data_IF_502544429953
#
_entry.id   IF_502544429953
#
_cell.length_a   1.000
_cell.length_b   1.000
_cell.length_c   1.000
_cell.angle_alpha   90.00
_cell.angle_beta   90.00
_cell.angle_gamma   90.00
#
_symmetry.space_group_name_H-M   'P 1'
#
loop_
_entity.id
_entity.type
_entity.pdbx_description
1 polymer ?
#
# COMPACT_ATOMS: atom_id res chain seq x y z
N UNK A 1 36.00 -2.31 -58.67
CA UNK A 1 35.25 -1.69 -57.41
C UNK A 1 33.81 -1.33 -57.61
N UNK A 2 33.10 -1.97 -57.90
CA UNK A 2 31.41 -2.07 -57.85
C UNK A 2 31.22 -2.86 -56.74
N UNK A 3 31.48 -3.83 -56.74
CA UNK A 3 30.80 -4.65 -55.31
C UNK A 3 31.62 -5.21 -53.70
N UNK A 4 32.70 -4.28 -53.95
CA UNK A 4 33.69 -3.81 -52.79
C UNK A 4 32.56 -3.19 -51.83
N UNK A 5 32.20 -1.68 -52.62
CA UNK A 5 31.68 -0.45 -52.23
C UNK A 5 30.20 -1.16 -51.73
N UNK A 6 29.27 -1.92 -52.92
CA UNK A 6 28.14 -2.76 -52.21
C UNK A 6 28.16 -3.56 -50.97
N UNK A 7 29.03 -4.19 -50.64
CA UNK A 7 29.58 -4.96 -49.32
C UNK A 7 29.71 -4.17 -48.25
N UNK A 8 30.43 -2.94 -48.12
CA UNK A 8 30.94 -1.95 -47.43
C UNK A 8 29.24 -1.24 -46.95
N UNK A 9 28.70 -0.23 -47.78
CA UNK A 9 27.08 0.17 -47.46
C UNK A 9 26.20 -1.12 -46.76
N UNK A 10 26.13 -2.33 -47.34
CA UNK A 10 25.33 -3.54 -46.77
C UNK A 10 25.78 -3.49 -45.25
N UNK A 11 26.72 -3.58 -44.90
CA UNK A 11 27.61 -3.58 -43.52
C UNK A 11 27.08 -2.30 -42.61
N UNK A 12 26.97 -1.16 -43.37
CA UNK A 12 26.78 0.16 -42.74
C UNK A 12 25.27 -0.12 -42.40
N UNK A 13 24.58 0.05 -43.15
CA UNK A 13 23.20 -0.37 -43.37
C UNK A 13 22.70 -1.14 -42.55
N UNK A 14 22.81 -2.71 -42.09
CA UNK A 14 23.07 -3.62 -41.01
C UNK A 14 23.05 -2.86 -39.69
N UNK A 15 24.07 -2.38 -39.53
CA UNK A 15 24.94 -1.90 -38.32
C UNK A 15 23.63 -0.62 -38.11
N UNK A 16 23.61 0.04 -38.73
CA UNK A 16 22.28 0.51 -38.75
C UNK A 16 21.40 0.97 -37.82
N UNK A 17 20.96 -0.44 -38.97
CA UNK A 17 19.54 -1.29 -38.56
C UNK A 17 19.57 -1.20 -36.96
N UNK A 18 21.03 -2.27 -36.42
CA UNK A 18 21.21 -2.67 -35.45
C UNK A 18 20.63 -1.86 -34.79
N UNK A 19 21.69 -0.54 -34.73
CA UNK A 19 21.86 0.39 -33.75
C UNK A 19 20.51 1.59 -33.38
N UNK A 20 19.26 0.77 -34.63
CA UNK A 20 18.30 1.74 -34.25
C UNK A 20 17.22 1.15 -33.59
N UNK A 21 16.91 -0.57 -33.65
CA UNK A 21 16.54 -1.61 -33.00
C UNK A 21 17.10 -2.22 -31.92
N UNK A 22 17.66 -1.85 -31.27
CA UNK A 22 18.45 -1.85 -29.42
C UNK A 22 18.00 -0.97 -29.31
N UNK A 23 16.79 -0.86 -28.33
CA UNK A 23 16.48 -0.02 -27.31
C UNK A 23 17.76 0.64 -26.31
N UNK A 24 18.65 1.52 -26.44
CA UNK A 24 20.23 2.35 -25.98
C UNK A 24 19.37 2.63 -24.64
N UNK A 25 18.07 2.14 -24.14
CA UNK A 25 18.20 2.84 -22.50
C UNK A 25 17.02 2.05 -22.27
N UNK A 26 17.05 0.62 -22.20
CA UNK A 26 16.21 -0.31 -21.81
C UNK A 26 17.68 -1.02 -20.33
N UNK A 27 17.97 -0.16 -19.74
CA UNK A 27 18.23 -0.66 -18.42
C UNK A 27 16.93 -0.74 -17.34
N UNK A 28 16.89 -2.17 -17.47
CA UNK A 28 15.88 -2.67 -16.53
C UNK A 28 17.13 -2.79 -14.79
N UNK A 29 16.24 -1.83 -14.35
CA UNK A 29 16.66 -1.95 -12.78
C UNK A 29 15.98 -3.25 -12.13
N UNK A 30 16.76 -3.65 -11.44
CA UNK A 30 16.42 -4.85 -10.82
C UNK A 30 15.67 -4.43 -9.89
N UNK A 31 14.15 -4.73 -9.10
CA UNK A 31 14.16 -4.07 -8.19
C UNK A 31 14.74 -4.73 -7.08
N UNK A 32 14.94 -3.68 -5.89
CA UNK A 32 15.54 -4.23 -4.69
C UNK A 32 14.22 -5.16 -4.01
N UNK A 33 14.12 -6.25 -3.75
CA UNK A 33 13.28 -6.76 -3.20
C UNK A 33 13.66 -6.47 -1.40
N UNK A 34 12.71 -6.43 -1.22
CA UNK A 34 12.68 -5.76 0.52
C UNK A 34 13.52 -6.93 1.18
N UNK A 35 13.45 -8.16 1.09
CA UNK A 35 13.90 -8.78 2.06
C UNK A 35 15.84 -8.57 1.59
N UNK A 36 16.26 -8.40 0.48
CA UNK A 36 17.40 -8.33 0.60
C UNK A 36 18.01 -6.90 1.09
N UNK A 37 17.14 -5.99 1.62
CA UNK A 37 17.44 -4.38 2.46
C UNK A 37 17.10 -4.00 3.76
N UNK A 38 16.33 -5.30 4.35
CA UNK A 38 15.31 -5.27 5.19
C UNK A 38 16.87 -5.17 6.71
N UNK A 39 18.11 -6.06 6.45
CA UNK A 39 19.35 -5.81 7.70
C UNK A 39 19.83 -4.61 7.56
N UNK A 40 20.02 -3.96 5.90
CA UNK A 40 20.56 -2.72 5.60
C UNK A 40 19.32 -1.66 5.97
N UNK A 41 18.15 -1.57 6.32
CA UNK A 41 17.88 -0.31 6.88
C UNK A 41 17.31 -0.08 7.94
N UNK A 42 17.41 0.79 8.60
CA UNK A 42 17.46 1.18 10.58
C UNK A 42 16.24 2.25 10.54
N UNK A 43 15.64 1.27 10.95
CA UNK A 43 14.11 1.20 11.65
C UNK A 43 14.05 2.64 13.44
N UNK A 44 13.70 3.32 13.36
CA UNK A 44 13.63 4.27 14.82
C UNK A 44 12.78 5.36 15.06
N UNK A 45 12.38 5.08 15.94
CA UNK A 45 11.70 6.19 16.93
C UNK A 45 12.27 7.33 16.90
N UNK A 46 12.03 8.66 16.50
CA UNK A 46 12.13 10.03 16.23
C UNK A 46 11.92 10.23 17.95
N UNK A 47 10.60 10.50 18.15
CA UNK A 47 9.83 10.80 19.29
C UNK A 47 8.84 9.81 19.29
N UNK A 48 7.38 10.69 19.71
CA UNK A 48 6.14 9.80 20.22
C UNK A 48 5.47 10.30 18.70
N UNK A 49 5.45 11.01 17.92
CA UNK A 49 4.91 11.06 16.94
C UNK A 49 5.53 11.00 15.26
N UNK A 50 6.95 11.15 14.95
CA UNK A 50 7.65 10.70 14.20
C UNK A 50 8.55 9.36 14.19
N UNK A 51 8.15 8.05 13.18
CA UNK A 51 8.94 6.83 13.13
C UNK A 51 9.98 7.02 11.82
N UNK A 52 11.12 6.98 11.64
CA UNK A 52 12.24 7.08 10.46
C UNK A 52 12.46 5.35 9.90
N UNK A 53 12.46 5.68 8.70
CA UNK A 53 13.27 4.12 8.13
C UNK A 53 14.38 4.90 7.48
N UNK A 54 16.17 4.57 7.29
CA UNK A 54 17.22 5.01 6.44
C UNK A 54 17.65 4.01 5.87
N UNK A 55 18.03 4.31 4.84
CA UNK A 55 19.44 3.28 4.65
C UNK A 55 19.99 3.93 3.21
N UNK A 56 21.55 4.00 2.78
CA UNK A 56 22.01 4.28 1.84
C UNK A 56 22.48 2.99 0.76
N UNK A 57 22.34 3.82 -0.68
CA UNK A 57 22.36 3.13 -1.75
C UNK A 57 23.06 4.10 -3.14
N UNK A 58 24.04 3.62 -3.85
CA UNK A 58 24.37 4.04 -4.74
C UNK A 58 25.03 5.37 -4.54
N UNK A 59 25.15 6.13 -3.32
CA UNK A 59 25.96 7.35 -2.80
C UNK A 59 24.81 8.28 -2.69
N UNK A 60 23.34 7.66 -2.13
CA UNK A 60 22.31 8.63 -1.13
C UNK A 60 21.95 7.90 -0.17
N UNK A 61 21.95 9.09 0.84
CA UNK A 61 21.27 8.74 1.62
C UNK A 61 19.29 8.34 1.40
N UNK A 62 18.70 7.91 1.60
CA UNK A 62 17.19 7.41 1.70
C UNK A 62 16.84 7.71 3.16
N UNK A 63 15.60 8.50 3.43
CA UNK A 63 15.20 8.46 4.78
C UNK A 63 13.69 8.77 4.66
N UNK A 64 12.69 7.84 4.69
CA UNK A 64 11.45 8.08 5.21
C UNK A 64 11.11 8.18 6.55
N UNK A 65 10.09 8.85 7.09
CA UNK A 65 9.58 9.31 8.02
C UNK A 65 8.07 9.40 7.83
N UNK A 66 7.38 8.59 8.98
CA UNK A 66 6.00 8.27 9.02
C UNK A 66 5.59 9.13 9.81
N UNK A 67 4.36 10.30 10.07
CA UNK A 67 3.63 10.67 10.93
C UNK A 67 2.71 10.15 11.71
N UNK A 68 3.20 9.62 12.65
CA UNK A 68 2.26 8.04 13.44
C UNK A 68 0.66 8.89 14.06
N UNK A 69 0.32 10.20 13.71
CA UNK A 69 -1.12 10.89 13.50
C UNK A 69 -1.82 10.54 12.71
N UNK A 70 -1.27 11.16 11.86
CA UNK A 70 -1.79 11.22 10.28
C UNK A 70 -1.89 10.27 9.33
N UNK A 71 -0.81 9.33 9.60
CA UNK A 71 -0.13 8.18 8.63
C UNK A 71 0.45 8.52 7.54
N UNK A 72 0.63 10.14 7.70
CA UNK A 72 1.74 10.76 5.96
C UNK A 72 2.50 9.95 6.14
N UNK A 73 2.94 9.78 4.68
CA UNK A 73 4.43 9.30 4.87
C UNK A 73 5.38 10.34 3.66
N UNK A 74 6.81 11.02 4.26
CA UNK A 74 7.53 11.85 3.52
C UNK A 74 8.82 11.22 2.96
N UNK A 75 9.57 10.90 2.25
CA UNK A 75 10.48 10.53 1.58
C UNK A 75 11.78 11.98 1.57
N UNK A 76 12.98 11.40 1.76
CA UNK A 76 13.64 12.76 1.92
C UNK A 76 15.08 11.77 1.18
N UNK A 77 15.59 12.51 -0.05
CA UNK A 77 16.57 11.22 -0.84
C UNK A 77 17.74 12.43 -0.63
N UNK A 78 19.23 12.48 -0.08
CA UNK A 78 20.49 13.37 -0.35
C UNK A 78 21.80 12.93 -0.95
N UNK A 79 22.73 12.88 -1.53
CA UNK A 79 23.74 12.72 -1.64
C UNK A 79 24.42 12.58 -0.56
N UNK A 80 25.14 11.23 -0.24
CA UNK A 80 26.58 11.17 0.24
C UNK A 80 27.47 11.96 -0.22
N UNK A 81 27.89 12.72 0.98
CA UNK A 81 29.41 13.66 0.68
C UNK A 81 30.88 12.69 0.31
N UNK A 82 30.54 11.15 -0.18
CA UNK A 82 31.63 10.44 0.08
C UNK A 82 31.85 10.41 -1.87
N UNK A 83 31.41 10.89 -2.78
CA UNK A 83 31.33 10.19 -3.91
C UNK A 83 31.42 11.72 -4.94
N UNK A 84 32.87 12.47 -4.79
CA UNK A 84 32.58 13.14 -6.57
C UNK A 84 32.63 12.29 -7.51
N UNK A 85 31.34 12.61 -8.30
CA UNK A 85 31.21 11.59 -8.75
C UNK A 85 32.50 11.86 -9.95
N UNK A 86 32.90 11.50 -10.93
CA UNK A 86 33.95 12.03 -11.89
C UNK A 86 33.38 13.08 -13.01
N UNK A 87 33.51 14.28 -13.70
CA UNK A 87 32.86 14.98 -14.24
C UNK A 87 32.77 15.01 -15.93
N UNK A 88 32.07 13.84 -15.69
CA UNK A 88 31.61 13.19 -17.57
C UNK A 88 30.24 13.54 -17.62
N UNK A 89 29.18 13.44 -16.97
CA UNK A 89 27.82 13.80 -17.15
C UNK A 89 27.46 14.90 -16.28
N UNK A 90 27.54 15.96 -16.15
CA UNK A 90 27.63 16.78 -15.37
C UNK A 90 26.01 17.32 -16.13
N UNK A 91 25.20 16.57 -15.46
CA UNK A 91 23.57 17.10 -15.80
C UNK A 91 23.52 17.21 -13.78
N UNK A 92 23.66 18.85 -13.60
CA UNK A 92 23.34 19.38 -12.09
C UNK A 92 21.94 19.33 -11.61
N UNK A 93 21.07 18.97 -11.84
CA UNK A 93 19.45 18.03 -10.90
C UNK A 93 20.00 16.99 -10.60
N UNK A 94 21.24 15.89 -10.16
CA UNK A 94 21.62 15.03 -9.70
C UNK A 94 22.01 15.02 -8.51
N UNK A 95 22.79 16.28 -7.82
CA UNK A 95 23.10 16.42 -6.76
C UNK A 95 22.36 17.18 -5.77
N UNK A 96 21.45 17.48 -5.94
CA UNK A 96 20.19 18.20 -4.87
C UNK A 96 19.46 17.37 -3.90
N UNK A 97 19.26 18.13 -2.83
CA UNK A 97 18.58 17.32 -1.96
C UNK A 97 17.00 17.26 -2.56
N UNK A 98 16.00 16.31 -2.42
CA UNK A 98 15.05 15.80 -2.98
C UNK A 98 13.96 15.64 -1.85
N UNK A 99 12.84 16.05 -1.57
CA UNK A 99 11.75 15.97 -1.07
C UNK A 99 10.58 15.61 -1.56
N UNK A 100 10.01 14.32 -1.35
CA UNK A 100 8.96 13.73 -2.09
C UNK A 100 7.92 13.40 -0.61
N UNK A 101 6.69 13.90 -1.01
CA UNK A 101 5.60 13.34 -0.20
C UNK A 101 4.84 12.27 -0.68
N UNK A 102 4.58 11.03 -0.07
CA UNK A 102 4.82 9.96 -0.89
C UNK A 102 2.72 9.46 -0.27
N UNK A 103 1.76 8.96 -1.57
CA UNK A 103 0.52 8.09 -1.51
C UNK A 103 0.84 7.09 -1.57
N UNK A 104 0.53 6.16 -0.91
CA UNK A 104 0.33 4.88 -0.90
C UNK A 104 -1.07 4.46 -1.58
N UNK A 105 -1.05 3.74 -2.45
CA UNK A 105 -1.96 3.79 -2.97
C UNK A 105 -2.97 2.11 -2.48
N UNK A 106 -1.47 0.95 -2.84
CA UNK A 106 -1.75 -0.55 -2.05
C UNK A 106 -0.79 -0.91 -1.33
N UNK A 107 -1.09 -1.61 0.12
CA UNK A 107 0.40 -2.13 0.68
C UNK A 107 -0.51 -3.57 1.32
N UNK A 108 -0.01 -4.68 1.27
CA UNK A 108 -0.49 -5.83 1.91
C UNK A 108 0.62 -6.81 2.69
N UNK A 109 1.46 -6.24 2.87
CA UNK A 109 2.78 -6.76 3.92
C UNK A 109 3.72 -6.72 3.03
N UNK A 110 3.70 -7.34 1.69
CA UNK A 110 4.41 -7.44 0.51
C UNK A 110 4.88 -6.93 -0.45
N UNK A 111 3.64 -6.95 -1.23
CA UNK A 111 3.90 -5.93 -2.55
C UNK A 111 3.13 -4.34 -1.88
N UNK A 112 3.68 -3.19 -2.55
CA UNK A 112 2.99 -2.32 -2.77
C UNK A 112 2.95 -1.55 -3.85
N UNK A 113 1.91 -0.07 -4.04
CA UNK A 113 1.88 0.80 -4.90
C UNK A 113 1.76 1.77 -4.41
N UNK A 114 2.58 2.37 -4.82
CA UNK A 114 2.26 4.33 -4.28
C UNK A 114 3.17 5.50 -5.45
N UNK A 115 2.65 6.28 -4.99
CA UNK A 115 3.09 7.70 -6.26
C UNK A 115 3.96 8.38 -4.74
N UNK A 116 5.44 8.96 -5.74
CA UNK A 116 6.27 9.86 -4.77
C UNK A 116 5.91 10.99 -6.35
N UNK A 117 5.45 11.86 -5.05
CA UNK A 117 5.29 13.61 -5.69
C UNK A 117 6.47 14.40 -4.90
N UNK A 118 7.29 14.68 -6.05
CA UNK A 118 8.52 15.67 -5.36
C UNK A 118 7.94 17.06 -5.29
N UNK A 119 8.09 17.46 -4.12
CA UNK A 119 7.84 18.78 -3.74
C UNK A 119 7.86 19.98 -4.32
N UNK A 120 8.62 20.15 -4.98
CA UNK A 120 9.82 21.27 -5.56
C UNK A 120 9.11 21.54 -6.95
N UNK A 121 8.90 19.92 -7.52
CA UNK A 121 8.63 20.26 -9.17
C UNK A 121 7.33 19.54 -9.08
N UNK A 122 6.56 18.87 -8.40
CA UNK A 122 5.04 18.41 -8.44
C UNK A 122 5.09 17.21 -9.73
N UNK A 123 5.84 16.79 -9.87
CA UNK A 123 5.98 15.68 -10.52
C UNK A 123 5.77 14.16 -10.25
N UNK A 124 4.95 13.28 -10.29
CA UNK A 124 4.73 12.18 -9.85
C UNK A 124 5.53 10.87 -10.74
N UNK A 125 5.84 10.10 -9.75
CA UNK A 125 6.41 8.76 -10.07
C UNK A 125 6.04 8.09 -9.16
N UNK A 126 5.61 6.85 -10.58
CA UNK A 126 5.15 5.46 -9.48
C UNK A 126 5.91 4.50 -8.91
N UNK A 127 5.89 4.00 -7.91
CA UNK A 127 6.29 2.47 -7.54
C UNK A 127 5.63 1.60 -7.43
N UNK A 128 6.27 0.64 -7.25
CA UNK A 128 5.80 -1.23 -6.82
C UNK A 128 4.19 -1.36 -8.18
N UNK A 129 4.62 -0.65 -9.08
CA UNK A 129 3.46 -1.24 -10.35
C UNK A 129 4.86 -2.46 -11.23
N UNK A 130 3.84 -3.81 -10.80
CA UNK A 130 4.85 -4.75 -11.69
C UNK A 130 4.53 -4.87 -13.14
N UNK A 131 3.88 -3.98 -13.47
CA UNK A 131 3.25 -4.80 -15.18
C UNK A 131 2.74 -3.08 -16.21
N UNK A 132 3.13 -2.32 -15.62
CA UNK A 132 3.42 -1.05 -16.20
C UNK A 132 4.84 -0.42 -16.58
N UNK A 133 5.86 -0.79 -16.86
CA UNK A 133 7.10 -0.38 -17.55
C UNK A 133 6.66 0.75 -18.67
N UNK A 134 6.07 2.00 -17.98
CA UNK A 134 5.46 3.46 -19.14
C UNK A 134 7.06 3.73 -18.92
N UNK A 135 7.90 3.09 -20.00
CA UNK A 135 9.03 3.61 -20.49
C UNK A 135 8.83 5.25 -21.29
N UNK A 136 8.36 6.35 -20.38
CA UNK A 136 8.31 7.05 -20.79
C UNK A 136 8.58 8.04 -19.84
N UNK A 137 9.93 7.97 -19.39
CA UNK A 137 10.87 8.94 -19.59
C UNK A 137 12.28 9.35 -19.29
N UNK A 138 12.95 9.33 -20.75
CA UNK A 138 14.71 9.47 -20.27
C UNK A 138 14.81 10.58 -19.70
N UNK A 139 15.86 10.71 -18.86
CA UNK A 139 17.01 11.81 -18.34
C UNK A 139 16.25 11.91 -16.92
N UNK A 140 17.27 11.05 -15.86
CA UNK A 140 17.08 11.27 -14.46
C UNK A 140 16.74 11.01 -13.61
N UNK A 141 15.65 10.12 -12.84
CA UNK A 141 15.63 9.88 -11.29
C UNK A 141 16.10 8.29 -11.13
N UNK A 142 16.80 7.52 -11.20
CA UNK A 142 17.31 6.50 -10.73
C UNK A 142 17.21 6.43 -9.08
N UNK A 143 17.77 7.64 -8.59
CA UNK A 143 18.10 7.90 -7.45
C UNK A 143 16.57 8.16 -6.36
N UNK A 144 15.36 8.17 -7.13
CA UNK A 144 14.04 8.27 -6.50
C UNK A 144 13.69 6.62 -6.26
N UNK A 145 13.80 5.86 -6.97
CA UNK A 145 13.51 4.86 -7.36
C UNK A 145 14.23 3.63 -6.10
N UNK A 146 15.42 3.95 -5.59
CA UNK A 146 16.13 2.69 -5.82
C UNK A 146 16.06 2.29 -4.19
N UNK A 147 15.58 2.60 -3.43
CA UNK A 147 15.21 2.03 -1.82
C UNK A 147 13.71 2.26 -1.51
N UNK A 148 13.09 2.98 -2.29
CA UNK A 148 11.83 3.92 -1.73
C UNK A 148 10.82 3.06 -1.02
N UNK A 149 10.52 1.73 -2.22
CA UNK A 149 9.57 1.06 -2.15
C UNK A 149 10.03 0.46 -0.23
N UNK A 150 11.07 -0.44 -0.51
CA UNK A 150 11.67 -1.26 0.78
C UNK A 150 11.51 -0.18 2.11
N UNK A 151 11.77 1.27 2.26
CA UNK A 151 12.02 1.96 3.21
C UNK A 151 9.68 2.23 3.85
N UNK A 152 9.10 2.48 2.54
CA UNK A 152 7.84 2.45 2.50
C UNK A 152 7.23 1.55 3.27
N UNK A 153 7.10 -0.11 2.43
CA UNK A 153 7.25 -1.41 3.28
C UNK A 153 7.47 -1.58 4.54
N UNK A 154 8.64 -1.21 5.01
CA UNK A 154 9.50 -1.11 6.29
C UNK A 154 8.52 -0.12 7.25
N UNK A 155 8.29 0.95 7.16
CA UNK A 155 7.27 1.65 7.89
C UNK A 155 6.04 1.47 8.42
N UNK A 156 5.39 0.95 7.05
CA UNK A 156 3.95 0.48 7.13
C UNK A 156 3.96 -0.98 7.68
N UNK A 157 4.72 -1.72 7.76
CA UNK A 157 4.92 -3.69 8.17
C UNK A 157 5.17 -3.43 9.45
N UNK A 158 5.93 -2.18 10.09
CA UNK A 158 6.07 -1.64 11.61
C UNK A 158 5.09 -1.38 11.90
N UNK A 159 3.94 -0.65 11.80
CA UNK A 159 2.95 -0.43 12.05
C UNK A 159 1.86 -1.28 11.90
N UNK A 160 2.21 -2.92 11.70
CA UNK A 160 0.95 -3.62 11.28
C UNK A 160 -0.02 -3.26 10.65
N UNK A 161 0.57 -2.11 9.19
CA UNK A 161 -0.55 -1.77 8.53
C UNK A 161 -1.00 -2.43 7.41
N UNK A 162 -1.65 -2.04 6.69
CA UNK A 162 -2.07 -2.33 5.11
C UNK A 162 -2.72 -1.05 4.70
N UNK A 163 -2.47 -0.79 3.43
CA UNK A 163 -3.16 0.52 2.62
C UNK A 163 -4.22 -0.66 1.55
N UNK A 164 -4.99 0.06 1.63
CA UNK A 164 -6.33 -0.46 0.33
C UNK A 164 -6.80 0.74 -0.44
N UNK A 165 -6.47 1.41 -1.40
CA UNK A 165 -7.62 2.07 -2.23
C UNK A 165 -6.94 3.38 -1.45
N UNK A 166 -6.16 3.55 -1.02
CA UNK A 166 -5.33 4.84 -0.40
C UNK A 166 -5.66 4.76 1.13
N UNK A 167 -6.45 3.59 1.67
CA UNK A 167 -6.85 4.04 2.81
C UNK A 167 -5.77 3.29 3.77
N UNK A 168 -5.15 4.07 4.90
CA UNK A 168 -4.18 3.01 5.72
C UNK A 168 -4.51 2.79 6.97
N UNK A 169 -4.74 0.94 7.31
CA UNK A 169 -6.06 0.47 7.87
C UNK A 169 -4.40 -0.51 8.98
N UNK A 170 -5.13 -0.42 10.22
CA UNK A 170 -4.17 -0.54 11.27
C UNK A 170 -4.78 -2.31 11.97
N UNK A 171 -3.91 -3.23 12.26
CA UNK A 171 -4.30 -4.45 12.92
C UNK A 171 -5.57 -4.01 13.80
N UNK A 172 -6.64 -4.67 14.61
CA UNK A 172 -7.08 -4.39 15.59
C UNK A 172 -6.75 -4.68 16.63
N UNK A 173 -5.96 -5.44 16.89
CA UNK A 173 -4.70 -6.13 18.27
C UNK A 173 -3.85 -4.94 18.62
N UNK A 174 -3.58 -4.15 17.86
CA UNK A 174 -2.92 -2.99 18.29
C UNK A 174 -3.10 -1.57 18.98
N UNK A 175 -4.72 -1.77 18.37
CA UNK A 175 -5.64 -0.37 18.87
C UNK A 175 -6.64 -0.96 19.57
N UNK A 176 -6.92 -2.08 19.64
CA UNK A 176 -8.22 -2.57 20.37
C UNK A 176 -8.79 -1.77 21.70
N UNK A 177 -7.70 -1.59 22.80
CA UNK A 177 -7.84 -0.75 23.69
C UNK A 177 -8.52 0.94 23.52
N UNK A 178 -8.00 1.12 22.08
CA UNK A 178 -7.96 2.75 21.89
C UNK A 178 -9.04 3.07 21.32
N UNK A 179 -9.89 2.08 20.28
CA UNK A 179 -11.17 1.65 19.88
C UNK A 179 -12.19 1.98 21.02
N UNK A 180 -11.89 0.65 22.36
CA UNK A 180 -12.82 0.18 23.56
C UNK A 180 -13.41 2.00 23.70
N UNK A 181 -12.37 2.41 24.23
CA UNK A 181 -12.41 4.37 24.78
C UNK A 181 -12.67 5.14 24.18
N UNK A 182 -12.31 5.05 22.62
CA UNK A 182 -12.74 6.28 21.61
C UNK A 182 -14.54 6.12 21.77
N UNK A 183 -14.89 7.91 21.19
CA UNK A 183 -15.81 8.28 21.33
C UNK A 183 -16.81 7.77 19.94
N UNK A 184 -16.14 7.10 18.78
CA UNK A 184 -16.94 6.56 18.07
C UNK A 184 -17.05 5.21 17.88
N UNK A 185 -18.45 4.81 17.34
CA UNK A 185 -18.58 3.86 17.39
C UNK A 185 -18.62 2.35 16.50
N UNK A 186 -18.79 2.96 15.68
CA UNK A 186 -18.41 2.37 14.17
C UNK A 186 -16.99 2.60 13.28
N UNK A 187 -16.24 1.54 12.63
CA UNK A 187 -14.99 1.42 11.61
C UNK A 187 -15.09 0.80 10.66
N UNK A 188 -15.10 1.57 9.90
CA UNK A 188 -14.54 0.37 8.52
C UNK A 188 -13.62 -0.81 8.70
N UNK A 189 -14.00 -1.80 8.25
CA UNK A 189 -13.05 -2.92 8.51
C UNK A 189 -12.79 -3.91 7.63
N UNK A 190 -11.62 -4.25 7.49
CA UNK A 190 -11.33 -5.25 6.28
C UNK A 190 -10.56 -6.62 6.70
N UNK A 191 -10.62 -8.06 6.26
CA UNK A 191 -9.91 -9.04 6.47
C UNK A 191 -9.02 -9.48 5.35
N UNK A 192 -7.62 -9.01 5.94
CA UNK A 192 -6.35 -9.60 5.63
C UNK A 192 -5.61 -10.76 5.98
N UNK A 193 -4.97 -11.82 5.33
CA UNK A 193 -4.60 -13.02 5.76
C UNK A 193 -5.16 -13.74 7.31
N UNK A 194 -6.40 -13.43 7.61
CA UNK A 194 -6.87 -13.88 8.33
C UNK A 194 -7.13 -13.12 9.73
N UNK A 195 -6.31 -11.70 9.61
CA UNK A 195 -6.67 -11.05 10.59
C UNK A 195 -7.84 -9.62 10.22
N UNK A 196 -7.91 -9.04 11.15
CA UNK A 196 -9.30 -7.93 11.40
C UNK A 196 -8.28 -6.80 10.96
N UNK A 197 -8.24 -5.71 10.77
CA UNK A 197 -7.87 -4.31 10.31
C UNK A 197 -8.96 -3.27 10.35
N UNK A 198 -8.72 -2.32 10.76
CA UNK A 198 -9.78 -0.63 10.87
C UNK A 198 -8.81 0.34 10.10
N UNK A 199 -9.89 0.63 9.50
CA UNK A 199 -10.09 1.78 8.56
C UNK A 199 -10.88 2.69 9.39
N UNK A 200 -11.78 4.11 9.04
CA UNK A 200 -12.15 5.06 9.34
C UNK A 200 -12.99 4.87 10.39
N UNK A 201 -13.27 5.74 11.33
CA UNK A 201 -14.30 5.94 11.64
C UNK A 201 -15.62 6.48 11.01
N UNK A 202 -17.10 5.80 11.51
CA UNK A 202 -17.82 6.48 10.59
C UNK A 202 -19.21 5.88 11.26
N UNK A 203 -20.19 6.81 10.55
CA UNK A 203 -21.48 6.59 11.39
C UNK A 203 -22.37 5.68 11.38
N UNK A 204 -23.60 5.76 12.31
CA UNK A 204 -24.63 4.56 12.13
C UNK A 204 -25.19 4.17 10.78
N UNK A 205 -25.27 4.92 9.80
CA UNK A 205 -26.10 4.70 8.44
C UNK A 205 -24.82 4.42 7.55
N UNK A 206 -23.42 4.94 7.61
CA UNK A 206 -22.56 4.56 6.14
C UNK A 206 -22.33 2.90 6.60
N UNK A 207 -22.21 2.66 8.50
CA UNK A 207 -22.22 1.33 8.51
C UNK A 207 -23.13 -0.07 8.28
N UNK A 208 -24.65 0.95 8.24
CA UNK A 208 -25.84 0.03 7.87
C UNK A 208 -25.65 -0.32 6.53
N UNK A 209 -25.35 0.53 5.68
CA UNK A 209 -25.34 0.78 4.19
C UNK A 209 -24.30 -0.04 3.77
N UNK A 210 -23.02 0.01 3.92
CA UNK A 210 -21.91 -1.33 3.88
C UNK A 210 -22.29 -2.73 4.13
N UNK A 211 -22.89 -2.61 5.50
CA UNK A 211 -23.76 -4.47 5.29
C UNK A 211 -24.68 -4.57 4.29
N UNK A 212 -25.74 -4.09 3.79
CA UNK A 212 -26.66 -4.13 3.36
C UNK A 212 -26.08 -4.08 1.82
N UNK A 213 -25.11 -3.31 1.36
CA UNK A 213 -24.64 -3.62 0.26
C UNK A 213 -23.80 -5.11 -0.20
N UNK A 214 -22.85 -5.71 1.25
CA UNK A 214 -22.59 -6.99 1.03
C UNK A 214 -24.20 -7.84 0.43
N UNK A 215 -24.76 -7.90 0.88
CA UNK A 215 -25.66 -8.78 1.26
C UNK A 215 -26.94 -8.71 -0.78
N UNK A 216 -26.60 -7.98 -0.66
CA UNK A 216 -27.17 -7.69 -2.37
C UNK A 216 -25.90 -8.05 -3.41
N UNK A 217 -24.79 -7.65 -3.49
CA UNK A 217 -23.50 -8.17 -4.30
C UNK A 217 -23.05 -9.59 -4.29
N UNK A 218 -23.42 -10.51 -2.92
CA UNK A 218 -22.52 -11.63 -2.57
C UNK A 218 -21.74 -12.14 -2.96
N UNK A 219 -20.70 -11.30 -3.03
CA UNK A 219 -19.25 -11.60 -3.13
C UNK A 219 -18.23 -11.12 -2.25
N UNK A 220 -18.15 -12.68 -1.59
CA UNK A 220 -16.88 -12.78 -0.31
C UNK A 220 -16.04 -12.38 -0.54
N UNK A 221 -15.07 -12.25 -1.72
CA UNK A 221 -14.11 -11.77 -1.63
C UNK A 221 -13.83 -10.41 -1.72
N UNK A 222 -15.05 -9.86 -2.49
CA UNK A 222 -15.25 -8.31 -2.33
C UNK A 222 -15.81 -7.82 -0.77
N UNK A 223 -16.22 -8.45 -0.13
CA UNK A 223 -17.09 -8.57 0.92
C UNK A 223 -15.51 -8.39 2.31
N UNK A 224 -14.68 -8.97 1.70
CA UNK A 224 -13.29 -9.08 2.81
C UNK A 224 -12.92 -7.92 3.08
N UNK A 225 -12.67 -6.69 1.85
CA UNK A 225 -12.28 -5.10 1.92
C UNK A 225 -13.06 -4.24 1.56
N UNK A 226 -14.59 -4.70 1.48
CA UNK A 226 -15.42 -3.72 1.29
C UNK A 226 -16.74 -3.24 2.65
N UNK A 227 -16.91 -3.84 2.66
CA UNK A 227 -18.07 -4.28 3.66
C UNK A 227 -18.32 -4.49 5.01
N UNK A 228 -16.94 -4.66 5.53
CA UNK A 228 -17.04 -5.25 6.79
C UNK A 228 -17.33 -4.14 7.79
N UNK A 229 -17.90 -4.23 9.09
CA UNK A 229 -17.73 -3.01 10.12
C UNK A 229 -17.19 -3.67 11.16
N UNK A 230 -16.28 -2.47 11.79
CA UNK A 230 -15.96 -3.16 13.47
C UNK A 230 -16.80 -2.31 14.31
N UNK A 231 -17.42 -2.80 15.22
CA UNK A 231 -17.96 -2.13 16.81
C UNK A 231 -17.29 -1.74 17.72
N UNK A 232 -16.98 -0.78 18.42
CA UNK A 232 -16.53 -0.71 19.51
C UNK A 232 -16.89 -1.61 20.58
N UNK A 233 -18.33 -2.23 20.25
CA UNK A 233 -18.60 -3.53 21.14
C UNK A 233 -19.49 -4.54 20.96
N UNK A 234 -20.16 -5.35 21.31
CA UNK A 234 -21.34 -6.06 21.47
C UNK A 234 -22.50 -5.65 20.97
N UNK A 235 -23.17 -4.60 22.05
CA UNK A 235 -24.38 -4.18 22.06
C UNK A 235 -24.13 -3.37 20.73
N UNK A 236 -23.09 -2.86 19.71
CA UNK A 236 -23.22 -2.05 18.81
C UNK A 236 -23.25 -2.67 17.92
N UNK A 237 -22.19 -4.01 18.11
CA UNK A 237 -22.94 -4.88 16.93
C UNK A 237 -23.94 -5.55 16.37
N UNK A 238 -24.53 -6.03 17.28
CA UNK A 238 -25.78 -6.39 17.46
C UNK A 238 -26.78 -5.34 17.18
N UNK A 239 -26.99 -4.32 17.90
CA UNK A 239 -27.65 -3.64 17.14
C UNK A 239 -27.46 -2.59 15.61
N UNK A 240 -26.42 -3.11 15.16
CA UNK A 240 -26.22 -3.15 13.74
C UNK A 240 -26.76 -3.78 12.53
N UNK A 241 -27.00 -5.09 13.18
CA UNK A 241 -26.88 -6.72 12.67
C UNK A 241 -28.53 -6.68 12.70
N UNK A 242 -29.05 -6.09 13.88
CA UNK A 242 -30.72 -6.12 13.32
C UNK A 242 -31.22 -5.29 13.08
N UNK A 243 -30.66 -3.95 12.50
CA UNK A 243 -30.79 -2.91 11.57
C UNK A 243 -30.67 -2.68 10.26
N UNK A 244 -29.49 -3.72 10.02
CA UNK A 244 -29.17 -4.63 8.49
C UNK A 244 -30.04 -5.44 8.25
N UNK A 245 -30.26 -6.29 9.17
CA UNK A 245 -30.69 -7.44 8.68
C UNK A 245 -32.28 -7.51 7.75
N UNK A 246 -32.10 -8.12 6.59
CA UNK A 246 -33.36 -8.16 5.74
C UNK A 246 -34.60 -9.04 6.34
N UNK A 247 -34.11 -10.07 7.20
CA UNK A 247 -35.36 -10.69 7.68
C UNK A 247 -35.30 -10.56 9.27
N UNK A 248 -36.59 -10.10 9.80
CA UNK A 248 -36.61 -9.00 10.60
C UNK A 248 -36.40 -10.41 12.48
N UNK A 249 -35.17 -9.21 12.78
CA UNK A 249 -34.78 -10.23 14.27
C UNK A 249 -34.16 -11.75 13.99
N UNK A 250 -33.61 -11.36 12.40
CA UNK A 250 -32.74 -13.25 12.35
C UNK A 250 -31.66 -12.37 12.01
N UNK A 251 -30.26 -12.91 13.30
CA UNK A 251 -28.65 -12.38 12.83
C UNK A 251 -28.26 -13.79 13.32
N UNK A 252 -27.27 -14.11 12.88
CA UNK A 252 -25.96 -14.92 13.29
C UNK A 252 -24.89 -14.36 14.05
N UNK A 253 -24.81 -15.27 15.05
CA UNK A 253 -23.51 -14.46 15.96
C UNK A 253 -22.39 -15.86 15.92
N UNK A 254 -20.88 -15.39 15.40
CA UNK A 254 -19.89 -16.54 15.47
C UNK A 254 -18.95 -15.97 16.34
N UNK A 255 -18.43 -16.92 17.56
CA UNK A 255 -17.36 -16.79 18.25
C UNK A 255 -16.18 -16.65 17.10
N UNK A 256 -14.62 -15.90 17.95
CA UNK A 256 -13.64 -16.23 17.06
C UNK A 256 -13.49 -17.12 16.93
N UNK A 257 -12.19 -17.25 15.26
CA UNK A 257 -11.90 -18.65 15.05
C UNK A 257 -10.80 -18.89 15.84
N UNK A 258 -10.91 -20.16 16.32
CA UNK A 258 -9.87 -20.93 16.70
C UNK A 258 -8.30 -20.82 16.38
N UNK A 259 -8.28 -20.97 14.87
CA UNK A 259 -7.27 -20.87 14.05
C UNK A 259 -6.87 -19.62 13.37
N UNK A 260 -7.26 -18.80 13.96
CA UNK A 260 -7.41 -16.93 13.30
C UNK A 260 -7.65 -15.80 14.69
N UNK A 261 -6.07 -16.24 15.31
CA UNK A 261 -6.79 -15.55 16.97
C UNK A 261 -6.71 -13.92 16.60
N UNK A 262 -6.43 -13.19 15.67
CA UNK A 262 -6.88 -12.15 15.38
C UNK A 262 -8.33 -11.52 14.58
N UNK A 263 -9.26 -12.79 14.55
CA UNK A 263 -10.42 -13.06 13.64
C UNK A 263 -11.57 -12.93 14.43
N UNK A 264 -11.85 -11.12 14.85
CA UNK A 264 -13.36 -11.09 15.88
C UNK A 264 -14.06 -12.08 16.19
N UNK A 265 -15.39 -12.12 17.10
CA UNK A 265 -16.32 -12.13 17.15
C UNK A 265 -16.82 -11.56 16.28
N UNK A 266 -18.04 -11.99 15.68
CA UNK A 266 -18.87 -11.36 14.76
C UNK A 266 -20.20 -11.75 14.46
N UNK A 267 -20.82 -10.52 13.91
CA UNK A 267 -22.35 -10.96 13.32
C UNK A 267 -22.19 -11.20 11.98
N UNK A 268 -23.20 -11.96 11.74
CA UNK A 268 -23.72 -11.70 9.98
C UNK A 268 -25.52 -11.39 10.23
N UNK A 269 -25.63 -10.93 9.03
CA UNK A 269 -27.14 -10.74 8.65
C UNK A 269 -28.00 -12.29 8.04
N UNK A 270 -28.99 -12.03 8.04
CA UNK A 270 -30.02 -13.09 7.19
C UNK A 270 -30.29 -12.52 6.63
N UNK A 271 -30.11 -13.07 5.31
CA UNK A 271 -30.89 -12.30 3.94
C UNK A 271 -31.74 -13.32 3.44
N UNK A 272 -32.08 -14.84 4.13
CA UNK A 272 -33.09 -15.57 3.96
C UNK A 272 -33.92 -16.08 4.82
N UNK A 273 -35.23 -16.38 4.30
CA UNK A 273 -36.24 -16.97 5.76
C UNK A 273 -36.02 -17.91 6.14
N UNK A 274 -36.22 -18.74 7.29
CA UNK A 274 -36.25 -19.26 8.44
C UNK A 274 -35.88 -20.54 7.95
N UNK A 275 -36.78 -21.08 6.37
CA UNK A 275 -36.49 -22.56 6.06
C UNK A 275 -35.42 -22.77 5.35
N UNK A 276 -34.41 -21.57 4.35
CA UNK A 276 -33.19 -21.86 4.22
C UNK A 276 -32.35 -20.56 4.46
N UNK A 277 -31.58 -20.83 5.62
CA UNK A 277 -30.92 -19.45 5.83
C UNK A 277 -29.73 -19.33 5.41
N UNK A 278 -29.84 -17.79 4.78
CA UNK A 278 -28.45 -17.42 3.94
C UNK A 278 -27.72 -16.38 4.91
N UNK A 279 -26.66 -16.12 5.35
CA UNK A 279 -26.08 -15.35 6.19
C UNK A 279 -25.47 -14.01 5.30
N UNK A 280 -24.98 -13.18 5.41
CA UNK A 280 -24.65 -12.09 4.35
C UNK A 280 -22.95 -12.16 4.48
N UNK A 281 -22.59 -11.57 3.38
CA UNK A 281 -21.09 -12.02 3.28
C UNK A 281 -20.49 -10.36 4.04
N UNK A 282 -21.18 -9.38 4.42
CA UNK A 282 -19.92 -8.74 5.52
C UNK A 282 -20.14 -9.83 7.32
N UNK A 283 -19.06 -9.27 7.70
CA UNK A 283 -19.09 -9.18 9.12
C UNK A 283 -18.92 -7.74 9.99
N UNK A 284 -20.03 -8.36 11.07
CA UNK A 284 -19.75 -7.63 11.77
C UNK A 284 -19.19 -7.32 13.28
N UNK A 285 -18.02 -7.34 13.36
CA UNK A 285 -16.81 -7.43 13.85
C UNK A 285 -17.21 -6.57 15.44
N UNK A 286 -17.09 -7.25 16.59
CA UNK A 286 -16.95 -6.64 18.04
C UNK A 286 -15.32 -7.33 18.81
N UNK A 287 -14.87 -6.42 19.90
CA UNK A 287 -14.37 -6.70 20.64
C UNK A 287 -14.44 -8.30 21.58
#
# INVERSE_FOLDING_TARGET
MKNKMKRILAIIFCISFILTFLPINSVSFAKPKYDVWKDKIKVYDVDKRFKKAEAEYEGYKYIATLDKDTNEIKLKVKPIDSKKYDKSLDSSSLNEERNFSVKVEYFDGENLKAKLIDEKTKEEYNIGDSDTVSAQFAIALPIALGLSEALISALLAILHAIVIGGITCVIVTDIIEKIKNSSYEYYEAYIYNGNVYIGRAIDFFTAKERVQAADFERDDNKAKFNYNVFCKNYVLAEKLALAATRVYGMIEHHSAHKESPNYYPHFHTVISNQWIKILGSAHIFHP
#
